data_IF_550137424862
#
_entry.id   IF_550137424862
#
_cell.length_a   1.000
_cell.length_b   1.000
_cell.length_c   1.000
_cell.angle_alpha   90.00
_cell.angle_beta   90.00
_cell.angle_gamma   90.00
#
_symmetry.space_group_name_H-M   'P 1'
#
loop_
_entity.id
_entity.type
_entity.pdbx_description
1 polymer ?
#
# COMPACT_ATOMS: atom_id res chain seq x y z
N UNK A 1 -15.71 -14.08 -16.05
CA UNK A 1 -14.97 -14.17 -14.66
C UNK A 1 -13.71 -12.78 -14.20
N UNK A 2 -13.55 -12.20 -13.18
CA UNK A 2 -13.04 -11.07 -12.73
C UNK A 2 -11.85 -11.50 -12.55
N UNK A 3 -10.80 -11.26 -13.95
CA UNK A 3 -9.21 -11.54 -14.34
C UNK A 3 -8.05 -10.27 -13.24
N UNK A 4 -7.61 -10.47 -12.57
CA UNK A 4 -6.24 -9.96 -12.50
C UNK A 4 -5.35 -9.66 -13.91
N UNK A 5 -5.13 -9.07 -14.44
CA UNK A 5 -3.89 -8.55 -15.29
C UNK A 5 -2.53 -8.29 -15.02
N UNK A 6 -1.45 -9.19 -14.49
CA UNK A 6 -0.21 -8.86 -14.17
C UNK A 6 0.84 -8.35 -14.88
N UNK A 7 1.40 -7.58 -15.25
CA UNK A 7 2.62 -7.06 -16.40
C UNK A 7 4.07 -6.87 -15.33
N UNK A 8 5.19 -7.52 -15.86
CA UNK A 8 6.33 -6.89 -14.87
C UNK A 8 6.78 -6.17 -16.08
N UNK A 9 7.76 -5.28 -14.67
CA UNK A 9 8.16 -4.46 -15.93
C UNK A 9 9.50 -4.61 -15.65
N UNK A 10 10.38 -5.63 -14.54
CA UNK A 10 11.90 -5.78 -14.72
C UNK A 10 11.90 -7.40 -14.94
N UNK A 11 12.79 -7.64 -15.43
CA UNK A 11 13.04 -9.13 -15.56
C UNK A 11 13.48 -9.99 -14.14
N UNK A 12 14.11 -8.84 -13.12
CA UNK A 12 13.62 -9.58 -11.95
C UNK A 12 12.24 -10.10 -10.74
N UNK A 13 11.30 -9.19 -11.54
CA UNK A 13 10.54 -9.29 -11.06
C UNK A 13 9.63 -10.84 -11.12
N UNK A 14 9.03 -11.36 -9.84
CA UNK A 14 8.22 -12.05 -9.81
C UNK A 14 6.63 -11.94 -10.15
N UNK A 15 6.04 -12.94 -10.57
CA UNK A 15 4.72 -12.63 -10.70
C UNK A 15 4.04 -12.80 -9.10
N UNK A 16 2.98 -12.52 -8.61
CA UNK A 16 1.97 -13.49 -7.78
C UNK A 16 1.60 -14.18 -7.23
N UNK A 17 2.14 -14.88 -6.69
CA UNK A 17 1.37 -16.57 -6.00
C UNK A 17 0.49 -16.44 -4.90
N UNK A 18 -0.44 -17.43 -5.06
CA UNK A 18 -1.11 -18.11 -3.82
C UNK A 18 -0.61 -19.16 -2.83
N UNK A 19 -0.27 -18.73 -1.61
CA UNK A 19 -0.09 -19.84 -0.89
C UNK A 19 -0.64 -21.59 -0.90
N UNK A 20 -1.98 -21.07 -0.73
CA UNK A 20 -3.06 -22.16 -1.24
C UNK A 20 -3.93 -22.15 -1.93
N UNK A 21 -4.87 -22.70 -2.48
CA UNK A 21 -5.77 -22.16 -3.36
C UNK A 21 -6.97 -21.39 -2.74
N UNK A 22 -7.32 -21.60 -1.94
CA UNK A 22 -7.89 -21.14 -0.79
C UNK A 22 -7.54 -19.73 -0.20
N UNK A 23 -6.71 -19.44 -0.28
CA UNK A 23 -5.80 -17.96 0.13
C UNK A 23 -6.56 -16.62 -0.61
N UNK A 24 -6.93 -15.67 0.92
CA UNK A 24 -7.95 -14.65 0.08
C UNK A 24 -6.77 -13.57 -0.96
N UNK A 25 -5.06 -13.77 -0.47
CA UNK A 25 -3.89 -12.90 -1.25
C UNK A 25 -3.35 -13.68 -1.63
N UNK A 26 -2.58 -12.97 -3.02
CA UNK A 26 -1.64 -13.16 -3.76
C UNK A 26 -0.21 -12.90 -2.77
N UNK A 27 0.50 -13.66 -2.89
CA UNK A 27 2.06 -13.06 -2.41
C UNK A 27 2.56 -11.85 -3.25
N UNK A 28 3.28 -11.08 -2.36
CA UNK A 28 3.94 -9.85 -3.24
C UNK A 28 5.74 -10.44 -3.24
N UNK A 29 6.21 -10.06 -3.98
CA UNK A 29 7.77 -10.22 -3.94
C UNK A 29 8.48 -9.41 -4.14
N UNK A 30 9.18 -8.79 -3.17
CA UNK A 30 11.13 -8.27 -3.28
C UNK A 30 11.40 -8.15 -4.78
N UNK A 31 11.73 -7.00 -5.74
CA UNK A 31 12.12 -7.02 -6.87
C UNK A 31 13.91 -6.74 -6.88
N UNK A 32 14.34 -6.51 -5.51
CA UNK A 32 15.70 -6.09 -4.99
C UNK A 32 16.21 -6.14 -3.95
N UNK A 33 17.38 -6.16 -3.26
CA UNK A 33 17.82 -6.78 -1.71
C UNK A 33 17.31 -4.92 -1.35
N UNK A 34 17.16 -4.79 -0.10
CA UNK A 34 16.92 -3.58 0.93
C UNK A 34 16.66 -4.33 2.28
N UNK A 35 17.39 -2.94 2.73
CA UNK A 35 16.80 -3.25 4.76
C UNK A 35 15.59 -2.22 5.13
N UNK A 36 15.01 -2.44 6.12
CA UNK A 36 13.71 -1.71 6.80
C UNK A 36 14.90 -1.73 8.16
N UNK A 37 15.40 -0.35 8.34
CA UNK A 37 15.77 -0.15 9.78
C UNK A 37 14.88 -0.11 10.74
N UNK A 38 14.92 -0.78 12.05
CA UNK A 38 14.05 -0.68 13.10
C UNK A 38 13.73 0.93 13.44
N UNK A 39 12.68 0.91 13.07
CA UNK A 39 11.16 2.48 13.81
C UNK A 39 11.37 3.11 12.50
N UNK A 40 11.79 2.67 11.12
CA UNK A 40 11.62 3.63 10.23
C UNK A 40 10.68 2.70 9.34
N UNK A 41 10.39 3.00 7.98
CA UNK A 41 9.99 2.48 6.68
C UNK A 41 10.79 2.80 5.61
N UNK A 42 10.37 1.85 4.87
CA UNK A 42 10.97 1.59 3.41
C UNK A 42 9.95 1.20 2.57
N UNK A 43 9.85 1.66 1.29
CA UNK A 43 9.30 1.53 -0.02
C UNK A 43 10.17 0.36 -0.71
N UNK A 44 9.97 -0.71 -0.70
CA UNK A 44 10.14 -1.88 -1.62
C UNK A 44 9.69 -2.06 -2.76
N UNK A 45 10.15 -1.97 -3.62
CA UNK A 45 9.99 -2.11 -5.32
C UNK A 45 9.03 -3.95 -5.87
N UNK A 46 8.40 -4.04 -6.67
CA UNK A 46 7.85 -5.09 -6.79
C UNK A 46 7.73 -5.70 -8.00
N UNK A 47 8.51 -4.35 -8.78
CA UNK A 47 8.55 -4.22 -10.37
C UNK A 47 7.37 -5.47 -11.52
N UNK A 48 6.22 -5.12 -10.66
CA UNK A 48 5.23 -5.37 -11.53
C UNK A 48 4.21 -4.30 -11.68
N UNK A 49 3.24 -4.18 -12.51
CA UNK A 49 1.85 -3.29 -12.12
C UNK A 49 0.66 -4.47 -12.30
N UNK A 50 -0.53 -3.92 -12.12
CA UNK A 50 -1.77 -4.63 -12.30
C UNK A 50 -2.84 -4.04 -13.31
N UNK A 51 -3.58 -4.23 -13.89
CA UNK A 51 -4.96 -4.23 -13.95
C UNK A 51 -6.00 -4.73 -12.83
N UNK A 52 -6.48 -3.76 -12.61
CA UNK A 52 -7.25 -4.14 -11.17
C UNK A 52 -9.05 -4.20 -12.03
N UNK A 53 -9.77 -5.43 -11.86
CA UNK A 53 -11.25 -5.63 -12.20
C UNK A 53 -12.11 -5.19 -12.06
N UNK A 54 -12.99 -4.40 -12.82
CA UNK A 54 -14.23 -3.83 -12.66
C UNK A 54 -14.81 -4.51 -11.12
N UNK A 55 -14.97 -3.17 -10.51
CA UNK A 55 -16.05 -3.44 -9.03
C UNK A 55 -15.17 -3.67 -8.62
N UNK A 56 -13.77 -3.35 -8.40
CA UNK A 56 -12.91 -4.21 -7.17
C UNK A 56 -11.54 -2.81 -7.24
N UNK A 57 -11.14 -2.93 -5.77
CA UNK A 57 -9.67 -2.42 -5.47
C UNK A 57 -9.07 -3.06 -5.09
N UNK A 58 -7.59 -2.60 -5.57
CA UNK A 58 -6.87 -3.93 -4.92
C UNK A 58 -6.06 -3.68 -3.06
N UNK A 59 -6.12 -4.59 -2.38
CA UNK A 59 -5.60 -3.82 -1.17
C UNK A 59 -4.09 -4.70 -0.66
N UNK A 60 -2.98 -4.09 -0.60
CA UNK A 60 -2.03 -4.82 -0.69
C UNK A 60 -1.93 -4.63 1.34
N UNK A 61 -1.66 -5.72 2.12
CA UNK A 61 -1.69 -5.90 3.21
C UNK A 61 -0.66 -6.69 3.89
N UNK A 62 -0.53 -6.44 5.25
CA UNK A 62 0.54 -7.21 5.93
C UNK A 62 0.71 -8.87 5.86
N UNK A 63 1.25 -9.69 5.56
CA UNK A 63 1.54 -10.41 6.26
C UNK A 63 1.67 -11.48 7.85
N UNK A 64 1.13 -12.29 8.10
CA UNK A 64 0.75 -12.62 9.51
C UNK A 64 2.25 -13.07 10.11
N UNK A 65 2.93 -14.12 9.46
CA UNK A 65 4.45 -14.34 9.87
C UNK A 65 5.05 -13.51 9.96
N UNK A 66 5.12 -12.24 8.89
CA UNK A 66 6.10 -11.13 9.12
C UNK A 66 6.05 -10.03 10.33
N UNK A 67 4.38 -10.05 10.70
CA UNK A 67 4.33 -9.59 11.52
C UNK A 67 4.28 -9.52 12.83
N UNK A 68 4.16 -11.09 12.93
CA UNK A 68 4.11 -11.71 14.07
C UNK A 68 6.00 -11.88 14.79
N UNK A 69 6.61 -12.58 14.19
CA UNK A 69 8.04 -12.48 14.07
C UNK A 69 9.10 -11.38 14.09
N UNK A 70 8.98 -10.61 12.96
CA UNK A 70 9.91 -9.08 12.54
C UNK A 70 8.85 -7.95 13.12
N UNK A 71 7.98 -8.08 13.32
CA UNK A 71 7.26 -6.57 13.61
C UNK A 71 7.13 -5.96 12.19
N UNK A 72 6.89 -6.72 11.05
CA UNK A 72 6.79 -6.14 9.88
C UNK A 72 5.42 -5.53 9.77
N UNK A 73 5.33 -4.31 8.71
CA UNK A 73 3.27 -4.33 8.86
C UNK A 73 3.63 -3.45 6.88
N UNK A 74 2.35 -3.29 6.57
CA UNK A 74 2.29 -2.19 5.22
C UNK A 74 1.62 -1.02 5.89
N UNK A 75 2.07 0.02 4.92
CA UNK A 75 1.16 0.91 5.55
C UNK A 75 1.16 1.06 4.06
N UNK A 76 -0.39 2.25 3.74
CA UNK A 76 -0.20 2.83 2.52
C UNK A 76 -1.34 1.82 1.34
N UNK A 77 -1.89 0.39 1.80
CA UNK A 77 -2.40 -0.42 0.90
C UNK A 77 -2.84 -0.28 0.15
N UNK A 78 -3.75 0.98 -0.30
CA UNK A 78 -5.18 1.05 -1.20
C UNK A 78 -4.20 0.99 -2.52
N UNK A 79 -4.48 0.60 -3.59
CA UNK A 79 -4.38 0.41 -5.07
C UNK A 79 -5.86 1.04 -5.53
N UNK A 80 -5.84 2.04 -6.19
CA UNK A 80 -6.82 2.29 -6.86
C UNK A 80 -7.18 1.44 -8.22
N UNK A 81 -8.12 1.60 -9.01
CA UNK A 81 -8.15 0.69 -10.39
C UNK A 81 -7.81 1.27 -11.35
N UNK A 82 -7.72 2.31 -11.59
CA UNK A 82 -6.86 3.75 -12.55
C UNK A 82 -5.21 3.35 -11.96
N UNK A 83 -4.71 2.92 -11.14
CA UNK A 83 -3.58 3.15 -10.91
C UNK A 83 -2.82 1.99 -12.11
N UNK A 84 -1.66 2.94 -12.54
CA UNK A 84 -1.26 2.43 -13.57
C UNK A 84 0.13 2.17 -13.27
N UNK A 85 0.97 2.57 -12.35
CA UNK A 85 2.24 2.66 -11.88
C UNK A 85 2.60 0.57 -11.12
N UNK A 86 4.11 1.06 -11.07
CA UNK A 86 4.78 -0.26 -10.39
C UNK A 86 3.97 -0.36 -9.02
N UNK A 87 3.70 -1.75 -8.39
CA UNK A 87 3.14 -1.82 -7.35
C UNK A 87 3.99 -1.65 -6.31
N UNK A 88 4.43 -0.86 -5.24
CA UNK A 88 5.39 -0.57 -4.59
C UNK A 88 4.74 -0.74 -3.05
N UNK A 89 5.53 -1.65 -2.22
CA UNK A 89 5.27 -1.44 -0.96
C UNK A 89 5.57 -1.05 0.07
N UNK A 90 4.92 -0.20 1.26
CA UNK A 90 5.45 0.38 1.96
C UNK A 90 5.70 -0.56 3.47
N UNK A 91 6.87 -0.44 3.84
CA UNK A 91 6.95 -1.53 5.13
C UNK A 91 7.35 -0.57 6.27
N UNK A 92 6.67 -1.09 7.29
CA UNK A 92 7.23 -0.68 8.74
C UNK A 92 7.45 -1.31 9.05
N UNK A 93 8.67 -1.40 10.22
CA UNK A 93 9.79 -1.67 11.03
C UNK A 93 9.57 -1.65 12.30
N UNK A 94 8.57 -2.24 13.22
CA UNK A 94 8.21 -1.80 14.23
C UNK A 94 9.39 -2.84 15.37
N UNK A 95 10.18 -3.77 14.50
CA UNK A 95 10.81 -4.68 15.49
C UNK A 95 11.68 -4.02 15.90
N UNK A 96 12.64 -4.72 16.88
CA UNK A 96 14.16 -3.99 17.35
C UNK A 96 15.25 -4.46 17.01
N UNK A 97 15.49 -4.72 15.37
CA UNK A 97 16.71 -5.37 14.72
C UNK A 97 16.27 -4.44 12.76
N UNK A 98 17.25 -4.66 12.65
CA UNK A 98 16.92 -4.00 11.16
C UNK A 98 16.68 -5.66 10.47
N UNK A 99 15.55 -5.26 9.74
CA UNK A 99 14.70 -6.38 8.43
C UNK A 99 15.41 -6.66 7.43
N UNK A 100 16.38 -7.21 6.47
CA UNK A 100 16.86 -7.40 5.76
C UNK A 100 16.22 -8.53 4.42
N UNK A 101 15.70 -7.63 3.80
CA UNK A 101 15.19 -8.07 2.39
C UNK A 101 16.08 -8.95 1.36
N UNK A 102 15.68 -10.14 1.08
CA UNK A 102 16.44 -10.25 -0.07
C UNK A 102 15.62 -9.99 -1.63
N UNK A 103 16.13 -9.98 -2.61
CA UNK A 103 14.91 -10.26 -4.06
C UNK A 103 14.05 -11.66 -3.64
N UNK A 104 12.88 -11.74 -3.96
CA UNK A 104 12.09 -12.63 -4.72
C UNK A 104 11.97 -12.78 -2.79
N UNK A 105 12.20 -12.24 -1.85
CA UNK A 105 11.34 -12.36 -0.25
C UNK A 105 10.19 -11.52 -0.75
N UNK A 106 9.06 -12.51 -0.41
CA UNK A 106 7.54 -12.46 0.04
C UNK A 106 7.24 -11.58 1.10
N UNK A 107 7.01 -10.38 0.87
CA UNK A 107 7.43 -9.34 1.49
C UNK A 107 5.80 -9.05 2.12
N UNK A 108 4.53 -8.49 1.38
CA UNK A 108 3.31 -8.77 1.65
C UNK A 108 1.80 -9.34 0.92
N UNK A 109 0.85 -9.66 0.50
CA UNK A 109 0.14 -10.10 -0.03
C UNK A 109 -0.65 -8.48 -0.83
N UNK A 110 -1.18 -9.19 -1.65
CA UNK A 110 -2.48 -8.57 -2.43
C UNK A 110 -4.25 -8.93 -2.57
N UNK A 111 -4.73 -8.58 -2.59
CA UNK A 111 -6.01 -8.96 -2.11
C UNK A 111 -6.51 -8.06 -2.99
N UNK A 112 -7.87 -8.76 -3.78
CA UNK A 112 -8.92 -7.95 -4.02
C UNK A 112 -10.15 -7.81 -3.78
N UNK A 113 -10.51 -6.71 -3.50
CA UNK A 113 -11.48 -6.11 -2.79
C UNK A 113 -12.75 -5.39 -3.34
N UNK A 114 -14.05 -5.93 -3.43
CA UNK A 114 -15.16 -5.08 -3.69
C UNK A 114 -15.42 -3.68 -2.93
N UNK A 115 -16.11 -2.51 -3.78
CA UNK A 115 -16.19 -1.45 -3.29
C UNK A 115 -17.03 -1.12 -3.51
N UNK A 116 -18.39 -0.43 -3.20
CA UNK A 116 -19.46 0.72 -3.75
C UNK A 116 -18.59 1.77 -4.27
N UNK A 117 -19.10 2.37 -5.26
CA UNK A 117 -19.28 3.49 -5.30
C UNK A 117 -20.17 4.59 -5.43
N UNK A 118 -20.31 5.34 -4.39
CA UNK A 118 -21.30 6.17 -3.87
C UNK A 118 -20.89 7.54 -4.33
N UNK A 119 -22.17 8.48 -4.97
CA UNK A 119 -22.16 9.77 -5.08
C UNK A 119 -22.55 10.48 -3.75
N UNK A 120 -21.29 11.51 -3.17
CA UNK A 120 -20.96 12.46 -2.09
C UNK A 120 -21.74 13.71 -2.76
N UNK A 121 -23.13 13.70 -1.76
CA UNK A 121 -23.95 14.59 -2.11
C UNK A 121 -23.68 15.23 -0.08
N UNK A 122 -23.54 16.94 -0.13
CA UNK A 122 -23.53 17.54 1.44
C UNK A 122 -25.18 17.45 1.65
N UNK A 123 -25.50 17.26 2.54
CA UNK A 123 -27.09 17.63 3.21
C UNK A 123 -26.72 17.76 4.76
N UNK A 124 -27.14 19.21 4.79
CA UNK A 124 -26.78 20.30 5.78
C UNK A 124 -27.97 19.64 6.92
N UNK A 125 -29.44 19.15 5.80
CA UNK A 125 -30.81 18.91 7.05
C UNK A 125 -30.57 17.86 7.98
N UNK A 126 -29.55 16.67 7.56
CA UNK A 126 -29.80 15.05 7.98
C UNK A 126 -29.60 15.07 9.76
N UNK A 127 -28.87 16.14 10.22
CA UNK A 127 -28.52 15.97 11.69
C UNK A 127 -28.49 17.37 12.30
N UNK A 128 -29.98 18.23 12.13
CA UNK A 128 -29.96 19.57 11.85
C UNK A 128 -29.62 20.32 13.48
N UNK A 129 -29.95 19.47 14.31
CA UNK A 129 -29.44 19.31 15.98
C UNK A 129 -27.91 19.62 16.06
N UNK A 130 -27.05 18.61 15.16
CA UNK A 130 -25.28 18.77 15.83
C UNK A 130 -25.15 20.52 14.84
N UNK A 131 -25.00 21.27 15.63
CA UNK A 131 -23.82 22.49 15.22
C UNK A 131 -22.94 22.18 14.34
N UNK A 132 -22.83 22.73 13.29
CA UNK A 132 -21.11 22.97 12.39
C UNK A 132 -20.28 23.31 13.06
N UNK A 133 -19.26 22.82 13.90
CA UNK A 133 -18.00 23.68 14.75
C UNK A 133 -16.90 24.33 13.78
N UNK A 134 -15.86 25.04 14.41
CA UNK A 134 -14.53 25.31 13.66
C UNK A 134 -13.92 23.98 13.99
N UNK A 135 -12.91 23.29 12.99
CA UNK A 135 -11.90 22.33 13.30
C UNK A 135 -11.30 22.80 14.44
N UNK A 136 -10.57 21.91 15.40
CA UNK A 136 -9.90 22.28 15.97
C UNK A 136 -8.36 22.78 15.13
N UNK A 137 -7.98 23.95 16.04
CA UNK A 137 -6.48 24.20 15.19
C UNK A 137 -5.49 22.95 15.69
N UNK A 138 -5.29 22.53 14.21
CA UNK A 138 -4.12 21.17 13.97
C UNK A 138 -2.88 21.67 14.60
N UNK A 139 -2.41 21.12 15.52
CA UNK A 139 -0.96 21.38 16.17
C UNK A 139 0.23 21.77 15.21
N UNK A 140 0.88 22.58 14.69
CA UNK A 140 1.80 22.71 13.62
C UNK A 140 2.37 21.93 13.30
N UNK A 141 2.61 21.47 12.22
CA UNK A 141 3.08 20.12 11.59
C UNK A 141 4.55 20.08 11.94
N UNK A 142 5.22 19.03 12.96
CA UNK A 142 6.77 19.26 13.22
C UNK A 142 7.32 18.65 12.12
N UNK A 143 8.02 19.38 11.22
CA UNK A 143 8.88 19.37 10.29
C UNK A 143 9.77 17.88 10.34
N UNK A 144 9.43 16.79 9.60
CA UNK A 144 10.17 16.16 9.47
C UNK A 144 10.65 15.76 8.12
N UNK A 145 11.84 16.57 7.49
CA UNK A 145 12.55 16.61 6.20
C UNK A 145 12.28 14.99 6.08
N UNK A 146 11.75 14.37 5.47
CA UNK A 146 12.16 13.27 4.67
C UNK A 146 12.47 13.18 3.39
N UNK A 147 14.18 13.10 3.45
CA UNK A 147 15.14 13.38 2.32
C UNK A 147 14.72 12.24 1.07
N UNK A 148 13.76 11.40 1.63
CA UNK A 148 13.52 10.30 0.31
C UNK A 148 12.18 10.67 -0.55
N UNK A 149 11.64 12.01 -0.34
CA UNK A 149 10.17 11.93 -1.04
C UNK A 149 10.66 12.98 -1.89
N UNK A 150 11.62 13.61 -1.93
CA UNK A 150 12.16 14.17 -3.07
C UNK A 150 12.26 14.49 -4.32
N UNK A 151 12.92 13.02 -4.78
CA UNK A 151 12.99 12.59 -6.10
C UNK A 151 11.57 11.80 -7.05
N UNK A 152 10.41 12.34 -6.95
CA UNK A 152 9.86 11.93 -7.76
C UNK A 152 9.20 12.38 -9.06
N UNK A 153 9.08 12.15 -10.30
CA UNK A 153 8.45 12.10 -11.71
C UNK A 153 8.20 11.03 -11.73
N UNK A 154 6.69 10.61 -11.43
CA UNK A 154 5.38 9.61 -11.27
C UNK A 154 4.93 9.54 -10.54
N UNK A 155 3.41 9.88 -10.02
CA UNK A 155 2.77 10.10 -9.06
C UNK A 155 2.55 9.32 -8.56
N UNK A 156 2.76 8.80 -7.46
CA UNK A 156 2.31 7.50 -6.39
C UNK A 156 1.88 7.53 -4.91
N UNK A 157 2.29 8.76 -4.45
CA UNK A 157 2.57 8.76 -3.23
C UNK A 157 2.27 10.04 -2.49
N UNK A 158 0.90 10.87 -2.91
CA UNK A 158 0.32 12.17 -2.13
C UNK A 158 0.45 13.42 -3.61
N UNK A 159 0.21 12.57 -4.38
CA UNK A 159 -0.62 13.21 -6.02
C UNK A 159 -1.84 13.71 -5.60
N UNK A 160 -2.40 13.39 -4.98
CA UNK A 160 -4.08 14.26 -4.60
C UNK A 160 -4.12 15.66 -3.51
N UNK A 161 -2.54 15.91 -3.17
CA UNK A 161 -3.03 17.12 -2.48
C UNK A 161 -3.05 16.63 -1.25
N UNK A 162 -2.36 17.22 0.28
CA UNK A 162 -3.48 17.51 1.38
C UNK A 162 -3.96 18.66 1.31
#
# INVERSE_FOLDING_TARGET
>A
MNTLVVQKMHSDAMLPTRGTELSAGYDLYACSDCVVHEGKRFVVPTGIRVKIPEGCYARIASRSGLTVKHGIEVGAGVIDRDYEGELRVVLFNHGNRPFHIKQGYRIAQLIMERYEHCDLVENSELYPQIPIQDPPVAPEPSELPDPQLAARGVAGFGSTGV
#
